data_IF_799237680295
#
_entry.id   IF_799237680295
#
_cell.length_a   1.000
_cell.length_b   1.000
_cell.length_c   1.000
_cell.angle_alpha   90.00
_cell.angle_beta   90.00
_cell.angle_gamma   90.00
#
_symmetry.space_group_name_H-M   'P 1'
#
loop_
_entity.id
_entity.type
_entity.pdbx_description
1 polymer ?
#
# COMPACT_ATOMS: atom_id res chain seq x y z
N UNK A 1 38.35 -50.35 35.92
CA UNK A 1 38.56 -48.38 35.18
C UNK A 1 36.98 -48.46 34.73
N UNK A 2 36.58 -46.89 35.07
CA UNK A 2 35.69 -46.23 34.71
C UNK A 2 35.30 -45.76 33.42
N UNK A 3 34.33 -45.42 32.53
CA UNK A 3 34.01 -44.37 31.85
C UNK A 3 34.00 -45.03 30.15
N UNK A 4 33.07 -44.27 29.25
CA UNK A 4 31.56 -43.47 29.41
C UNK A 4 30.70 -43.56 28.29
N UNK A 5 29.77 -43.17 28.90
CA UNK A 5 28.16 -43.43 28.11
C UNK A 5 27.97 -42.16 27.43
N UNK A 6 28.36 -42.25 26.23
CA UNK A 6 27.73 -41.29 25.21
C UNK A 6 26.39 -41.29 24.94
N UNK A 7 25.94 -40.03 25.62
CA UNK A 7 24.22 -39.37 25.32
C UNK A 7 24.97 -38.60 24.23
N UNK A 8 24.22 -38.50 23.47
CA UNK A 8 23.96 -37.20 22.39
C UNK A 8 22.51 -37.57 21.93
N UNK A 9 21.52 -37.37 22.44
CA UNK A 9 20.09 -37.67 21.39
C UNK A 9 20.33 -36.33 20.44
N UNK A 10 20.17 -36.63 18.89
CA UNK A 10 20.06 -35.44 17.94
C UNK A 10 18.14 -34.87 18.21
N UNK A 11 18.25 -34.09 18.60
CA UNK A 11 16.55 -33.10 18.59
C UNK A 11 16.52 -33.38 16.91
N UNK A 12 15.27 -33.92 16.77
CA UNK A 12 14.03 -34.02 16.20
C UNK A 12 13.70 -32.32 15.70
N UNK A 13 14.35 -31.32 15.54
CA UNK A 13 13.67 -29.87 15.51
C UNK A 13 12.93 -29.89 14.26
N UNK A 14 11.92 -30.11 14.50
CA UNK A 14 10.55 -30.09 13.87
C UNK A 14 10.52 -28.29 13.17
N UNK A 15 11.27 -28.27 12.72
CA UNK A 15 11.18 -26.61 11.76
C UNK A 15 9.92 -26.70 11.01
N UNK A 16 8.85 -26.22 12.00
CA UNK A 16 7.62 -25.56 11.76
C UNK A 16 7.68 -24.38 10.77
N UNK A 17 7.92 -24.54 9.45
CA UNK A 17 8.19 -23.14 8.54
C UNK A 17 6.66 -22.73 8.88
N UNK A 18 6.20 -21.91 9.24
CA UNK A 18 4.74 -21.15 9.41
C UNK A 18 5.47 -20.82 7.46
N UNK A 19 4.29 -21.82 7.18
CA UNK A 19 3.81 -20.87 5.75
C UNK A 19 3.08 -19.34 6.23
N UNK A 20 3.74 -18.28 5.39
CA UNK A 20 2.78 -17.43 5.65
C UNK A 20 1.61 -17.35 4.41
N UNK A 21 0.75 -17.97 5.12
CA UNK A 21 -0.72 -17.83 3.81
C UNK A 21 -0.37 -16.25 3.27
N UNK A 22 -0.41 -16.56 1.84
CA UNK A 22 -0.34 -15.04 1.24
C UNK A 22 -1.80 -14.74 1.78
N UNK A 23 -1.44 -13.32 1.97
CA UNK A 23 -3.14 -12.65 2.42
C UNK A 23 -3.72 -12.14 1.52
N UNK A 24 -4.52 -13.01 1.53
CA UNK A 24 -5.39 -12.26 -0.01
C UNK A 24 -5.50 -11.05 -0.05
N UNK A 25 -5.55 -10.19 -1.08
CA UNK A 25 -5.43 -8.96 -1.25
C UNK A 25 -7.12 -8.51 -0.48
N UNK A 26 -6.54 -7.08 0.24
CA UNK A 26 -7.93 -6.71 0.99
C UNK A 26 -8.63 -6.29 -0.39
N UNK A 27 -10.02 -6.52 -0.67
CA UNK A 27 -10.65 -6.01 -1.76
C UNK A 27 -11.44 -4.61 -0.88
N UNK A 28 -10.51 -3.12 -1.16
CA UNK A 28 -11.23 -1.93 -0.51
C UNK A 28 -13.11 -1.78 -0.86
N UNK A 29 -13.08 -2.22 -2.37
CA UNK A 29 -14.47 -2.07 -2.46
C UNK A 29 -15.56 -2.92 -1.95
N UNK A 30 -15.03 -3.72 -1.41
CA UNK A 30 -16.32 -4.86 -0.56
C UNK A 30 -16.27 -4.22 0.94
N UNK A 31 -15.54 -3.44 1.00
CA UNK A 31 -15.64 -2.79 2.75
C UNK A 31 -17.16 -2.40 2.87
N UNK A 32 -17.43 -0.94 2.09
CA UNK A 32 -19.02 -0.32 2.20
C UNK A 32 -19.94 -0.94 0.85
N UNK A 33 -20.55 -1.67 1.20
CA UNK A 33 -21.52 -2.18 -0.05
C UNK A 33 -22.75 -1.26 -0.58
N UNK A 34 -22.77 -1.35 -2.07
CA UNK A 34 -23.08 -0.46 -2.89
C UNK A 34 -24.31 0.23 -2.11
N UNK A 35 -25.77 -0.11 -1.99
CA UNK A 35 -26.50 0.18 -1.23
C UNK A 35 -26.42 0.69 -0.08
N UNK A 36 -25.47 0.16 0.76
CA UNK A 36 -25.08 1.52 1.85
C UNK A 36 -24.36 2.65 1.59
N UNK A 37 -23.49 3.02 0.50
CA UNK A 37 -22.81 4.22 0.02
C UNK A 37 -24.37 4.90 -0.55
N UNK A 38 -25.26 4.46 -1.55
CA UNK A 38 -26.19 5.14 -2.16
C UNK A 38 -27.21 5.52 -0.59
N UNK A 39 -27.35 4.66 0.43
CA UNK A 39 -27.83 5.44 1.82
C UNK A 39 -27.36 6.28 2.12
N UNK A 40 -26.11 6.56 2.25
CA UNK A 40 -25.21 7.48 2.91
C UNK A 40 -25.52 9.00 2.06
N UNK A 41 -25.11 8.56 0.79
CA UNK A 41 -25.19 9.70 0.22
C UNK A 41 -26.20 10.37 -0.44
N UNK A 42 -27.80 9.61 -0.61
CA UNK A 42 -28.53 9.83 -1.37
C UNK A 42 -28.79 10.12 -2.65
N UNK A 43 -27.77 9.62 -3.53
CA UNK A 43 -27.55 9.68 -4.90
C UNK A 43 -27.22 7.72 -5.43
N UNK A 44 -27.51 7.72 -6.64
CA UNK A 44 -27.01 6.39 -7.35
C UNK A 44 -25.59 6.68 -7.24
N UNK A 45 -24.54 5.34 -6.83
CA UNK A 45 -23.09 5.44 -7.17
C UNK A 45 -22.97 4.71 -8.23
N UNK A 46 -21.89 4.62 -8.45
CA UNK A 46 -21.50 3.58 -9.51
C UNK A 46 -21.01 1.95 -8.64
N UNK A 47 -21.34 1.12 -9.31
CA UNK A 47 -20.49 -0.36 -8.90
C UNK A 47 -19.39 -0.50 -8.29
N UNK A 48 -19.38 -0.82 -7.00
CA UNK A 48 -17.84 -1.13 -6.52
C UNK A 48 -17.36 -2.04 -7.34
N UNK A 49 -15.64 -1.64 -7.74
CA UNK A 49 -14.77 -2.59 -8.87
C UNK A 49 -13.80 -2.75 -7.91
N UNK A 50 -13.49 -3.94 -7.44
CA UNK A 50 -12.63 -4.79 -6.95
C UNK A 50 -11.03 -3.77 -7.20
N UNK A 51 -10.61 -2.74 -6.20
CA UNK A 51 -8.97 -2.58 -6.57
C UNK A 51 -7.92 -3.59 -6.37
N UNK A 52 -7.28 -4.00 -6.97
CA UNK A 52 -6.13 -5.00 -7.03
C UNK A 52 -6.59 -6.69 -7.34
N UNK A 53 -7.99 -7.08 -7.81
CA UNK A 53 -8.30 -8.52 -7.48
C UNK A 53 -7.67 -9.15 -8.71
N UNK A 54 -7.05 -8.50 -9.91
CA UNK A 54 -6.53 -9.13 -10.83
C UNK A 54 -5.15 -8.40 -11.42
N UNK A 55 -4.65 -7.63 -10.42
CA UNK A 55 -3.46 -7.12 -10.74
C UNK A 55 -3.15 -5.91 -11.99
N UNK A 56 -4.61 -5.84 -12.48
CA UNK A 56 -4.88 -4.34 -13.71
C UNK A 56 -5.03 -3.29 -13.35
N UNK A 57 -5.00 -3.00 -11.87
CA UNK A 57 -4.98 -1.94 -11.71
C UNK A 57 -3.95 -0.99 -11.11
N UNK A 58 -3.32 0.10 -10.80
CA UNK A 58 -2.37 0.35 -10.84
C UNK A 58 -1.41 -0.02 -9.88
N UNK A 59 -0.17 0.32 -10.20
CA UNK A 59 0.90 -0.45 -9.24
C UNK A 59 1.37 0.73 -8.31
N UNK A 60 0.49 0.92 -7.22
CA UNK A 60 0.61 2.07 -5.92
C UNK A 60 2.04 1.39 -5.05
N UNK A 61 2.99 2.16 -5.08
CA UNK A 61 4.55 2.24 -4.40
C UNK A 61 4.21 2.77 -2.99
N UNK A 62 4.05 1.84 -2.03
CA UNK A 62 4.21 2.67 -0.85
C UNK A 62 5.42 3.21 0.15
N UNK A 63 5.02 4.38 0.36
CA UNK A 63 5.81 5.45 0.50
C UNK A 63 6.30 5.46 2.16
N UNK A 64 7.60 5.02 2.92
CA UNK A 64 7.47 5.34 4.39
C UNK A 64 8.12 6.23 4.54
N UNK A 65 8.30 6.18 6.06
CA UNK A 65 8.32 7.75 6.98
C UNK A 65 7.82 9.02 6.41
N UNK A 66 6.39 8.80 5.63
CA UNK A 66 5.55 10.30 4.88
C UNK A 66 4.04 10.00 5.83
N UNK A 67 4.14 11.05 6.53
CA UNK A 67 2.43 10.88 7.18
C UNK A 67 2.16 9.92 8.09
N UNK A 68 1.28 9.07 8.33
CA UNK A 68 1.13 7.55 9.12
C UNK A 68 1.07 6.95 8.00
N UNK A 69 0.17 6.98 6.78
CA UNK A 69 0.41 6.01 5.42
C UNK A 69 0.82 7.35 4.26
N UNK A 70 1.56 6.53 3.64
CA UNK A 70 1.88 6.83 2.12
C UNK A 70 1.85 6.06 0.79
N UNK A 71 1.19 6.49 -0.32
CA UNK A 71 1.87 6.04 -1.27
C UNK A 71 1.51 6.59 -2.59
N UNK A 72 2.45 5.82 -3.77
CA UNK A 72 2.07 6.89 -4.88
C UNK A 72 1.74 5.93 -6.24
N UNK A 73 1.57 6.45 -7.66
CA UNK A 73 1.45 6.32 -8.72
C UNK A 73 2.73 6.83 -9.44
N UNK A 74 3.20 6.17 -10.75
CA UNK A 74 4.21 6.96 -11.44
C UNK A 74 2.94 6.83 -12.96
N UNK A 75 3.72 7.83 -13.82
CA UNK A 75 3.39 7.26 -15.27
C UNK A 75 3.68 6.31 -16.02
N UNK A 76 3.55 4.91 -15.24
CA UNK A 76 3.87 3.83 -15.89
C UNK A 76 2.01 3.81 -16.44
N UNK A 77 1.98 2.96 -17.53
CA UNK A 77 1.02 2.72 -18.61
C UNK A 77 0.01 2.13 -17.75
N UNK A 78 0.00 0.88 -16.81
CA UNK A 78 -0.83 0.20 -15.52
C UNK A 78 -1.29 1.17 -14.86
N UNK A 79 -1.05 2.27 -14.42
CA UNK A 79 -1.40 3.71 -13.47
C UNK A 79 -2.61 4.21 -14.19
N UNK A 80 -2.40 4.12 -15.31
CA UNK A 80 -3.59 5.15 -16.10
C UNK A 80 -3.03 6.76 -16.81
N UNK A 81 -1.71 7.40 -15.70
CA UNK A 81 -0.91 8.36 -15.95
C UNK A 81 -0.08 8.40 -16.80
N UNK A 82 0.01 9.44 -17.60
CA UNK A 82 0.84 9.92 -18.63
C UNK A 82 2.31 9.87 -17.96
N UNK A 83 3.05 9.79 -18.72
CA UNK A 83 4.62 9.72 -18.63
C UNK A 83 5.51 10.99 -18.07
N UNK A 84 6.28 11.11 -17.12
CA UNK A 84 6.37 11.77 -16.34
C UNK A 84 5.42 12.76 -14.98
N UNK A 85 4.43 12.15 -14.90
CA UNK A 85 3.33 12.23 -13.64
C UNK A 85 3.37 11.58 -12.72
N UNK A 86 3.49 12.02 -11.02
CA UNK A 86 3.47 11.13 -10.25
C UNK A 86 1.99 11.74 -9.15
N UNK A 87 1.27 11.06 -8.94
CA UNK A 87 0.30 11.21 -7.74
C UNK A 87 0.74 10.75 -6.20
N UNK A 88 1.00 11.44 -5.44
CA UNK A 88 1.79 10.54 -3.90
C UNK A 88 0.09 11.26 -3.29
N UNK A 89 -0.10 10.30 -2.49
CA UNK A 89 -1.17 10.44 -1.72
C UNK A 89 -0.62 10.20 -0.19
N UNK A 90 -1.22 10.56 0.62
CA UNK A 90 -0.38 11.10 2.24
C UNK A 90 -1.89 11.10 3.47
N UNK A 91 -1.79 9.93 4.13
CA UNK A 91 -2.69 9.87 5.58
C UNK A 91 -2.29 10.37 6.65
N UNK A 92 -2.37 11.60 7.18
CA UNK A 92 -1.92 12.20 8.84
C UNK A 92 -3.05 12.11 9.26
N UNK A 93 -3.70 11.83 10.39
CA UNK A 93 -4.75 11.90 11.44
C UNK A 93 -6.06 11.73 10.57
N UNK A 94 -6.81 12.75 10.82
CA UNK A 94 -7.61 13.06 9.87
C UNK A 94 -7.53 13.48 8.76
N UNK A 95 -6.61 13.84 8.13
CA UNK A 95 -6.31 14.56 6.63
C UNK A 95 -6.03 13.54 5.86
N UNK A 96 -6.55 14.12 4.77
CA UNK A 96 -6.30 13.43 3.70
C UNK A 96 -5.30 13.84 2.17
N UNK A 97 -4.07 14.03 2.18
CA UNK A 97 -3.41 14.84 1.03
C UNK A 97 -3.69 13.99 -0.28
N UNK A 98 -3.48 14.89 -1.56
CA UNK A 98 -2.89 14.29 -2.80
C UNK A 98 -2.26 15.65 -3.40
N UNK A 99 -1.08 15.00 -3.82
CA UNK A 99 0.01 15.79 -4.63
C UNK A 99 0.07 15.31 -5.76
N UNK A 100 -0.33 15.96 -6.86
CA UNK A 100 0.16 15.83 -8.19
C UNK A 100 1.41 16.59 -8.85
N UNK A 101 2.56 15.97 -9.77
CA UNK A 101 3.37 16.86 -10.31
C UNK A 101 3.36 15.93 -11.01
N UNK A 102 3.73 16.68 -12.22
CA UNK A 102 3.48 16.59 -14.09
C UNK A 102 5.12 17.34 -14.67
N UNK A 103 5.58 16.78 -15.98
CA UNK A 103 6.43 16.91 -16.74
C UNK A 103 7.95 17.17 -16.02
N UNK A 104 7.91 16.12 -14.95
CA UNK A 104 9.23 15.92 -14.27
C UNK A 104 9.76 14.43 -13.85
N UNK A 105 10.72 13.94 -14.38
CA UNK A 105 10.89 12.22 -14.29
C UNK A 105 10.95 11.61 -13.34
N UNK A 106 10.47 10.96 -13.24
CA UNK A 106 9.70 9.78 -11.91
C UNK A 106 10.07 10.23 -10.40
N UNK A 107 11.45 9.92 -11.17
CA UNK A 107 12.34 10.24 -9.04
C UNK A 107 11.98 11.04 -8.78
N UNK A 108 12.77 12.07 -9.50
CA UNK A 108 13.02 13.53 -9.09
C UNK A 108 11.00 14.01 -8.74
N UNK A 109 10.26 13.71 -9.72
CA UNK A 109 9.22 14.01 -9.32
C UNK A 109 8.84 13.75 -7.53
N UNK A 110 9.11 12.35 -7.62
CA UNK A 110 8.82 11.87 -6.41
C UNK A 110 9.20 12.53 -5.20
N UNK A 111 10.26 12.62 -5.46
CA UNK A 111 11.07 13.83 -4.32
C UNK A 111 10.63 15.25 -4.06
N UNK A 112 10.22 15.73 -5.60
CA UNK A 112 9.66 16.71 -4.95
C UNK A 112 8.43 16.91 -4.81
N UNK A 113 7.38 15.88 -4.39
CA UNK A 113 6.51 15.71 -4.13
C UNK A 113 6.41 15.06 -2.31
N UNK A 114 7.47 14.41 -1.92
CA UNK A 114 7.34 14.48 -0.61
C UNK A 114 8.18 15.32 -0.19
N UNK A 115 8.74 16.55 -0.82
CA UNK A 115 9.02 17.83 -0.41
C UNK A 115 8.14 18.68 0.10
N UNK A 116 7.02 19.01 -1.23
CA UNK A 116 5.55 19.29 -1.15
C UNK A 116 4.76 18.69 0.49
N UNK A 117 4.84 17.70 -0.05
CA UNK A 117 3.92 16.91 1.43
C UNK A 117 4.82 17.44 2.86
N UNK A 118 6.13 16.79 3.06
CA UNK A 118 6.56 17.23 4.25
C UNK A 118 6.33 19.18 4.86
N UNK A 119 6.49 19.57 3.71
CA UNK A 119 5.77 21.08 3.93
C UNK A 119 4.22 21.54 4.43
N UNK A 120 3.48 20.40 3.77
CA UNK A 120 2.01 20.64 3.95
C UNK A 120 1.76 20.14 5.65
N UNK A 121 2.64 18.43 5.65
CA UNK A 121 1.88 17.96 6.96
C UNK A 121 3.25 18.85 8.30
N UNK A 122 3.94 19.52 8.05
CA UNK A 122 4.43 20.16 9.61
C UNK A 122 3.33 21.53 9.80
N UNK A 123 1.99 21.84 8.98
CA UNK A 123 1.21 22.66 9.39
C UNK A 123 0.23 21.84 9.54
N UNK A 124 -0.18 20.78 9.94
CA UNK A 124 -1.46 20.26 10.27
C UNK A 124 -0.89 19.41 11.69
#
# INVERSE_FOLDING_TARGET
MRAGLCLAGVIVSLLTISLFAAEKPIDVSAIIPKAEAEKILGEPVRKPSPLNVNGKDGKMKVIEGLGDKAGMFNGAPENGLPPNVIMLYVVKGRSFITIGIGGIADEAGLEKAKQVAQKILAQL
#
